data_IF_612090840399
#
_entry.id   IF_612090840399
#
_cell.length_a   1.000
_cell.length_b   1.000
_cell.length_c   1.000
_cell.angle_alpha   90.00
_cell.angle_beta   90.00
_cell.angle_gamma   90.00
#
_symmetry.space_group_name_H-M   'P 1'
#
loop_
_entity.id
_entity.type
_entity.pdbx_description
1 polymer ?
#
# COMPACT_ATOMS: atom_id res chain seq x y z
N UNK A 1 -20.17 7.58 2.47
CA UNK A 1 -19.74 6.36 1.57
C UNK A 1 -20.19 6.82 -0.44
N UNK A 2 -21.10 8.07 -0.39
CA UNK A 2 -21.68 8.16 -1.62
C UNK A 2 -21.20 9.73 -1.79
N UNK A 3 -21.22 10.33 -0.51
CA UNK A 3 -20.14 11.30 -0.82
C UNK A 3 -18.36 11.58 -1.92
N UNK A 4 -18.00 10.35 -1.75
CA UNK A 4 -16.96 9.90 -2.06
C UNK A 4 -16.77 9.59 -3.69
N UNK A 5 -18.13 9.47 -4.02
CA UNK A 5 -18.61 9.36 -5.23
C UNK A 5 -19.04 10.44 -6.48
N UNK A 6 -19.33 11.25 -5.76
CA UNK A 6 -20.28 12.69 -6.17
C UNK A 6 -19.36 13.36 -7.09
N UNK A 7 -17.72 12.87 -6.69
CA UNK A 7 -17.06 13.08 -7.61
C UNK A 7 -17.15 13.09 -9.67
N UNK A 8 -17.55 11.92 -9.23
CA UNK A 8 -17.36 10.69 -10.59
C UNK A 8 -18.54 11.38 -11.30
N UNK A 9 -19.48 11.90 -11.54
CA UNK A 9 -20.60 12.74 -12.22
C UNK A 9 -20.91 11.38 -12.87
N UNK A 10 -21.21 10.32 -11.98
CA UNK A 10 -21.91 8.72 -12.47
C UNK A 10 -24.07 10.04 -12.46
N UNK A 11 -24.23 9.65 -13.33
CA UNK A 11 -26.28 10.22 -13.65
C UNK A 11 -26.98 9.22 -12.42
N UNK A 12 -26.96 9.87 -11.22
CA UNK A 12 -27.55 8.87 -10.03
C UNK A 12 -28.83 7.70 -10.22
N UNK A 13 -29.30 8.20 -11.62
CA UNK A 13 -31.00 7.71 -12.17
C UNK A 13 -31.01 6.31 -12.46
N UNK A 14 -29.20 5.89 -13.41
CA UNK A 14 -29.53 4.64 -13.70
C UNK A 14 -28.44 3.47 -13.05
N UNK A 15 -27.55 4.17 -12.24
CA UNK A 15 -26.71 3.43 -11.28
C UNK A 15 -27.12 2.96 -10.39
N UNK A 16 -26.71 1.73 -9.86
CA UNK A 16 -26.94 0.97 -8.61
C UNK A 16 -25.92 0.73 -7.48
N UNK A 17 -25.59 -0.03 -6.34
CA UNK A 17 -24.72 -0.45 -6.28
C UNK A 17 -25.16 -1.98 -4.92
N UNK A 18 -24.11 -2.93 -5.27
CA UNK A 18 -24.36 -4.27 -4.68
C UNK A 18 -23.68 -4.11 -3.23
N UNK A 19 -24.73 -4.82 -2.17
CA UNK A 19 -23.95 -5.14 -0.94
C UNK A 19 -24.14 -6.29 -0.22
N UNK A 20 -23.58 -7.55 -0.67
CA UNK A 20 -24.06 -9.15 -0.10
C UNK A 20 -26.04 -8.77 -0.75
N UNK A 21 -26.40 -9.60 0.09
CA UNK A 21 -28.16 -9.02 -0.68
C UNK A 21 -29.02 -8.25 -0.70
N UNK A 22 -27.87 -6.82 -0.52
CA UNK A 22 -29.01 -5.98 -0.62
C UNK A 22 -28.33 -5.27 -1.84
N UNK A 23 -29.07 -4.46 -2.43
CA UNK A 23 -29.18 -3.13 -3.93
C UNK A 23 -29.11 -1.98 -3.33
N UNK A 24 -28.53 -0.59 -3.21
CA UNK A 24 -28.53 0.66 -3.03
C UNK A 24 -28.84 1.20 -4.67
N UNK A 25 -29.92 1.95 -4.53
CA UNK A 25 -29.83 2.73 -5.85
C UNK A 25 -30.87 4.24 -5.51
N UNK A 26 -30.84 5.25 -6.58
CA UNK A 26 -31.41 6.53 -6.42
C UNK A 26 -32.71 6.37 -7.39
N UNK A 27 -34.11 6.15 -6.70
CA UNK A 27 -35.11 6.36 -7.54
C UNK A 27 -35.42 7.80 -8.06
N UNK A 28 -36.87 7.75 -8.84
CA UNK A 28 -37.21 8.82 -9.77
C UNK A 28 -37.41 10.24 -8.58
N UNK A 29 -37.75 9.99 -7.23
CA UNK A 29 -37.58 10.99 -6.35
C UNK A 29 -36.57 12.05 -6.27
N UNK A 30 -35.57 11.04 -6.19
CA UNK A 30 -33.67 11.24 -5.82
C UNK A 30 -33.82 10.69 -4.18
N UNK A 31 -34.37 9.85 -3.75
CA UNK A 31 -34.35 9.21 -2.55
C UNK A 31 -33.50 7.72 -2.81
N UNK A 32 -32.63 7.58 -1.97
CA UNK A 32 -31.89 6.42 -1.74
C UNK A 32 -32.34 5.22 -1.10
N UNK A 33 -32.77 4.72 -1.67
CA UNK A 33 -33.30 3.36 -1.63
C UNK A 33 -32.60 1.81 -1.42
N UNK A 34 -32.44 1.35 0.08
CA UNK A 34 -31.73 0.30 -0.07
C UNK A 34 -32.55 -0.99 0.15
N UNK A 35 -32.54 -1.91 -0.58
CA UNK A 35 -33.74 -2.91 -0.73
C UNK A 35 -32.79 -4.00 -1.02
N UNK A 36 -33.42 -5.20 -0.21
CA UNK A 36 -32.88 -6.81 -0.68
C UNK A 36 -33.24 -6.95 -1.97
N UNK A 37 -32.59 -7.61 -2.74
CA UNK A 37 -32.68 -8.13 -4.23
C UNK A 37 -32.21 -9.24 -4.40
N UNK A 38 -33.24 -10.42 -5.34
CA UNK A 38 -32.81 -11.29 -5.99
C UNK A 38 -31.79 -11.36 -7.14
N UNK A 39 -31.50 -12.30 -7.36
CA UNK A 39 -30.70 -12.24 -9.23
C UNK A 39 -31.24 -12.09 -10.21
N UNK A 40 -32.54 -11.91 -10.37
CA UNK A 40 -33.04 -11.20 -11.08
C UNK A 40 -33.31 -9.45 -10.96
N UNK A 41 -33.43 -9.23 -9.71
CA UNK A 41 -34.00 -8.09 -9.65
C UNK A 41 -32.04 -6.85 -9.79
N UNK A 42 -31.23 -7.75 -9.66
CA UNK A 42 -29.80 -7.35 -10.14
C UNK A 42 -30.22 -7.11 -12.01
N UNK A 43 -30.13 -8.45 -12.19
CA UNK A 43 -29.97 -8.73 -13.64
C UNK A 43 -31.02 -7.32 -14.23
N UNK A 44 -31.88 -7.50 -13.85
CA UNK A 44 -32.70 -6.16 -14.37
C UNK A 44 -32.17 -4.51 -14.03
N UNK A 45 -31.81 -4.32 -12.99
CA UNK A 45 -31.05 -3.28 -12.96
C UNK A 45 -30.23 -3.10 -13.81
N UNK A 46 -29.23 -4.54 -13.91
CA UNK A 46 -28.14 -4.14 -14.46
C UNK A 46 -28.48 -3.86 -16.43
N UNK A 47 -29.45 -4.24 -16.76
CA UNK A 47 -29.66 -4.25 -18.09
C UNK A 47 -30.10 -2.93 -18.33
N UNK A 48 -30.51 -2.35 -17.31
CA UNK A 48 -31.00 -0.40 -17.28
C UNK A 48 -30.04 0.06 -17.34
N UNK A 49 -28.72 -0.03 -16.61
CA UNK A 49 -27.64 0.77 -16.30
C UNK A 49 -26.79 0.48 -17.81
N UNK A 50 -27.18 -0.96 -18.00
CA UNK A 50 -26.01 -0.77 -19.77
C UNK A 50 -25.84 0.09 -20.21
N UNK A 51 -26.92 0.33 -21.30
CA UNK A 51 -27.01 1.67 -21.95
C UNK A 51 -26.50 3.21 -21.79
N UNK A 52 -26.77 2.93 -20.41
CA UNK A 52 -25.84 4.63 -19.91
C UNK A 52 -24.36 4.29 -20.09
N UNK A 53 -23.89 3.05 -18.90
CA UNK A 53 -22.00 2.81 -19.26
C UNK A 53 -21.89 2.31 -20.86
N UNK A 54 -22.53 1.98 -22.01
CA UNK A 54 -22.62 2.43 -23.31
C UNK A 54 -22.08 3.40 -23.70
N UNK A 55 -22.63 4.37 -23.37
CA UNK A 55 -23.04 6.29 -23.88
C UNK A 55 -21.45 6.44 -23.11
N UNK A 56 -21.16 6.16 -21.85
CA UNK A 56 -20.36 7.28 -21.23
C UNK A 56 -18.84 6.55 -21.54
N UNK A 57 -18.62 5.32 -21.30
CA UNK A 57 -17.19 4.72 -22.08
C UNK A 57 -17.80 3.02 -22.13
N UNK A 58 -17.43 2.90 -23.50
CA UNK A 58 -17.60 1.92 -24.47
C UNK A 58 -16.25 0.51 -23.65
N UNK A 59 -15.49 0.83 -23.02
CA UNK A 59 -14.18 0.04 -22.36
C UNK A 59 -15.07 -0.74 -20.86
N UNK A 60 -15.81 0.41 -20.61
CA UNK A 60 -16.27 0.22 -19.20
C UNK A 60 -17.74 -0.55 -19.20
N UNK A 61 -18.05 -0.66 -20.17
CA UNK A 61 -19.31 -1.45 -20.94
C UNK A 61 -18.84 -3.21 -21.13
N UNK A 62 -18.02 -3.31 -21.72
CA UNK A 62 -17.07 -4.19 -21.99
C UNK A 62 -16.48 -5.27 -20.77
N UNK A 63 -16.15 -4.16 -20.15
CA UNK A 63 -15.89 -4.67 -18.40
C UNK A 63 -17.42 -5.44 -17.79
N UNK A 64 -18.25 -4.59 -18.11
CA UNK A 64 -19.23 -5.34 -17.54
C UNK A 64 -19.91 -6.52 -18.04
N UNK A 65 -20.07 -6.48 -19.15
CA UNK A 65 -20.29 -8.01 -20.12
C UNK A 65 -19.15 -9.30 -19.80
N UNK A 66 -17.47 -8.47 -19.45
CA UNK A 66 -16.93 -9.55 -19.18
C UNK A 66 -17.01 -10.24 -17.74
N UNK A 67 -17.43 -9.06 -17.04
CA UNK A 67 -17.92 -9.54 -15.34
C UNK A 67 -19.24 -10.50 -15.11
N UNK A 68 -19.88 -10.43 -15.91
CA UNK A 68 -21.21 -11.29 -16.19
C UNK A 68 -21.15 -12.28 -16.99
N UNK A 69 -20.28 -12.40 -18.01
CA UNK A 69 -19.92 -13.83 -18.79
C UNK A 69 -18.84 -14.88 -17.96
N UNK A 70 -17.93 -13.99 -16.84
CA UNK A 70 -16.78 -14.99 -15.86
C UNK A 70 -17.56 -15.10 -15.03
N UNK A 71 -18.49 -14.51 -14.29
CA UNK A 71 -19.15 -14.74 -12.61
C UNK A 71 -19.37 -16.47 -12.60
N UNK A 72 -19.88 -16.88 -13.64
CA UNK A 72 -20.33 -18.10 -13.43
C UNK A 72 -19.58 -19.39 -12.78
N UNK A 73 -18.16 -19.10 -13.71
CA UNK A 73 -16.59 -19.23 -13.49
C UNK A 73 -16.19 -19.45 -11.94
N UNK A 74 -16.44 -17.91 -11.47
CA UNK A 74 -15.86 -17.62 -10.05
C UNK A 74 -16.85 -17.90 -8.79
N UNK A 75 -18.36 -18.00 -9.01
CA UNK A 75 -19.32 -18.32 -8.36
C UNK A 75 -18.93 -19.17 -7.04
N UNK A 76 -18.26 -20.40 -6.82
CA UNK A 76 -17.93 -21.07 -6.35
C UNK A 76 -16.65 -21.25 -5.39
N UNK A 77 -16.00 -19.99 -6.18
CA UNK A 77 -14.33 -19.99 -5.39
C UNK A 77 -14.32 -18.97 -4.58
N UNK A 78 -13.37 -19.36 -3.37
CA UNK A 78 -13.12 -18.27 -2.22
C UNK A 78 -11.71 -18.21 -2.47
N UNK A 79 -12.02 -16.74 -3.57
CA UNK A 79 -10.53 -15.67 -3.57
C UNK A 79 -10.55 -14.86 -2.53
N UNK A 80 -9.31 -14.83 -2.41
CA UNK A 80 -8.31 -13.64 -1.21
C UNK A 80 -7.39 -13.12 -2.45
N UNK A 81 -6.89 -11.98 -2.84
CA UNK A 81 -6.43 -11.09 -3.35
C UNK A 81 -5.59 -10.11 -2.45
N UNK A 82 -4.52 -10.51 -2.71
CA UNK A 82 -3.32 -9.56 -1.90
C UNK A 82 -2.19 -8.64 -1.94
N UNK A 83 -2.25 -7.88 -1.58
CA UNK A 83 -1.30 -6.40 -2.19
C UNK A 83 -0.37 -6.09 -1.24
N UNK A 84 0.85 -6.17 -1.24
CA UNK A 84 1.76 -4.74 -0.95
C UNK A 84 1.53 -4.02 -2.02
N UNK A 85 2.29 -3.56 -1.57
CA UNK A 85 2.50 -2.22 -3.35
C UNK A 85 2.97 -2.59 -4.16
N UNK A 86 2.60 -2.13 -5.61
CA UNK A 86 2.14 -2.79 -6.61
C UNK A 86 3.81 -3.21 -7.27
N UNK A 87 4.66 -1.87 -7.00
CA UNK A 87 6.16 -1.96 -7.47
C UNK A 87 6.86 -3.04 -6.69
N UNK A 88 6.81 -3.40 -5.38
CA UNK A 88 7.48 -4.07 -4.18
C UNK A 88 6.58 -5.25 -4.02
N UNK A 89 7.11 -5.78 -3.39
CA UNK A 89 7.03 -6.88 -2.57
C UNK A 89 7.85 -6.87 -0.65
N UNK A 90 7.82 -8.24 -0.26
CA UNK A 90 8.38 -7.84 1.09
C UNK A 90 7.71 -7.48 2.16
N UNK A 91 6.61 -7.02 1.80
CA UNK A 91 5.62 -6.54 3.14
C UNK A 91 4.49 -7.70 3.40
N UNK A 92 3.96 -7.07 4.78
CA UNK A 92 2.99 -8.11 5.56
C UNK A 92 2.09 -9.08 4.40
N UNK A 93 1.74 -8.74 3.26
CA UNK A 93 0.71 -9.56 2.55
C UNK A 93 2.15 -10.80 1.78
N UNK A 94 2.68 -10.38 1.29
CA UNK A 94 3.57 -11.05 1.06
C UNK A 94 3.85 -12.53 1.98
N UNK A 95 4.20 -11.87 2.69
CA UNK A 95 4.43 -13.02 3.96
C UNK A 95 3.43 -13.85 4.63
N UNK A 96 2.17 -13.72 4.51
CA UNK A 96 1.10 -13.86 4.41
C UNK A 96 0.45 -15.08 3.08
N UNK A 97 1.11 -14.48 2.21
CA UNK A 97 1.04 -15.39 0.58
C UNK A 97 1.73 -16.69 0.85
N UNK A 98 3.08 -16.67 1.53
CA UNK A 98 3.87 -17.47 1.50
C UNK A 98 3.43 -18.45 2.66
N UNK A 99 3.01 -17.84 3.83
CA UNK A 99 2.47 -18.78 4.76
C UNK A 99 1.45 -19.59 4.54
N UNK A 100 0.65 -19.35 3.36
CA UNK A 100 -0.39 -19.85 2.79
C UNK A 100 -0.40 -20.75 1.65
N UNK A 101 1.12 -20.68 1.24
CA UNK A 101 1.50 -21.60 -0.20
C UNK A 101 0.80 -23.13 -0.26
N UNK A 102 0.90 -23.62 0.59
CA UNK A 102 0.68 -25.24 0.74
C UNK A 102 0.19 -25.74 1.15
N UNK A 103 -1.22 -24.35 2.11
CA UNK A 103 -2.78 -24.50 2.63
C UNK A 103 -3.67 -25.12 1.09
N UNK A 104 -4.14 -26.37 1.99
CA UNK A 104 -5.50 -27.26 0.96
C UNK A 104 -6.66 -26.97 2.02
N UNK A 105 -7.17 -25.75 1.86
CA UNK A 105 -8.51 -25.62 2.80
C UNK A 105 -9.22 -24.47 1.52
N UNK A 106 -9.36 -24.97 0.57
CA UNK A 106 -10.23 -24.77 -0.75
C UNK A 106 -10.34 -23.11 -0.90
N UNK A 107 -9.44 -22.47 -0.22
CA UNK A 107 -9.10 -20.76 -1.00
C UNK A 107 -8.08 -20.44 -1.64
N UNK A 108 -8.58 -20.01 -2.90
CA UNK A 108 -7.57 -19.30 -3.93
C UNK A 108 -6.88 -17.98 -3.54
N UNK A 109 -5.58 -17.94 -3.57
CA UNK A 109 -5.12 -16.96 -2.88
C UNK A 109 -4.20 -16.30 -4.31
N UNK A 110 -3.90 -15.12 -4.70
CA UNK A 110 -3.27 -14.53 -5.28
C UNK A 110 -2.20 -12.89 -4.84
N UNK A 111 -1.74 -13.28 -5.34
CA UNK A 111 -0.50 -11.98 -4.70
C UNK A 111 -0.18 -11.22 -6.31
N UNK A 112 -0.46 -9.88 -6.19
CA UNK A 112 -0.33 -9.12 -7.45
C UNK A 112 0.60 -8.30 -6.89
N UNK A 113 1.25 -7.84 -8.00
CA UNK A 113 2.65 -7.58 -8.24
C UNK A 113 2.76 -7.00 -9.72
N UNK A 114 3.89 -6.00 -10.27
CA UNK A 114 4.20 -6.16 -11.46
C UNK A 114 5.33 -6.85 -11.82
N UNK A 115 5.00 -7.23 -13.42
CA UNK A 115 5.91 -8.28 -13.50
C UNK A 115 7.55 -7.78 -13.73
N UNK A 116 7.64 -6.54 -13.71
CA UNK A 116 8.78 -5.95 -14.34
C UNK A 116 9.63 -5.96 -13.12
N UNK A 117 9.22 -6.13 -12.14
CA UNK A 117 9.91 -6.16 -10.69
C UNK A 117 10.98 -7.07 -10.13
N UNK A 118 12.03 -7.05 -9.46
CA UNK A 118 13.13 -8.15 -9.13
C UNK A 118 12.18 -8.79 -7.94
N UNK A 119 11.00 -8.35 -7.44
CA UNK A 119 9.85 -9.11 -6.41
C UNK A 119 9.42 -10.09 -7.04
N UNK A 120 9.15 -9.85 -8.27
CA UNK A 120 8.17 -10.97 -9.42
C UNK A 120 9.00 -11.93 -9.96
N UNK A 121 10.32 -11.61 -10.36
CA UNK A 121 11.04 -12.66 -10.75
C UNK A 121 11.21 -13.71 -9.30
N UNK A 122 11.92 -12.71 -8.38
CA UNK A 122 11.84 -13.71 -6.71
C UNK A 122 11.31 -14.79 -6.20
N UNK A 123 10.16 -14.04 -6.31
CA UNK A 123 8.50 -14.93 -6.25
C UNK A 123 8.22 -15.73 -7.22
N UNK A 124 8.73 -15.62 -8.45
CA UNK A 124 8.70 -16.81 -10.10
C UNK A 124 10.18 -17.96 -9.43
N UNK A 125 11.16 -17.78 -9.12
CA UNK A 125 12.24 -18.35 -8.29
C UNK A 125 11.87 -19.29 -6.54
N UNK A 126 11.05 -18.84 -5.96
CA UNK A 126 10.91 -19.38 -5.27
C UNK A 126 9.90 -20.11 -5.18
N UNK A 127 9.45 -21.06 -6.86
CA UNK A 127 8.20 -21.68 -7.05
C UNK A 127 6.79 -20.84 -6.40
N UNK A 128 6.60 -19.57 -6.40
CA UNK A 128 4.99 -19.13 -6.07
C UNK A 128 4.78 -18.28 -7.10
N UNK A 129 3.02 -17.90 -7.49
CA UNK A 129 2.59 -17.87 -8.44
C UNK A 129 2.05 -16.46 -8.39
N UNK A 130 2.93 -15.30 -8.28
CA UNK A 130 2.12 -14.63 -8.60
C UNK A 130 1.26 -13.62 -9.68
N UNK A 131 0.57 -13.07 -9.63
CA UNK A 131 -0.33 -12.83 -10.88
C UNK A 131 0.59 -11.47 -11.30
N UNK A 132 0.59 -11.04 -12.36
CA UNK A 132 0.99 -9.78 -12.93
C UNK A 132 -0.11 -8.55 -12.81
N UNK A 133 0.09 -7.61 -12.80
CA UNK A 133 -0.40 -6.63 -12.53
C UNK A 133 -1.05 -6.00 -13.61
N UNK A 134 -2.50 -5.59 -13.89
CA UNK A 134 -3.17 -4.98 -14.87
C UNK A 134 -3.70 -5.87 -16.13
N UNK A 135 -3.50 -7.65 -15.84
CA UNK A 135 -3.50 -8.27 -16.30
C UNK A 135 -4.89 -8.90 -16.97
N UNK A 136 -5.35 -9.34 -17.25
CA UNK A 136 -6.90 -9.62 -17.53
C UNK A 136 -7.58 -10.27 -16.49
N UNK A 137 -6.16 -11.77 -16.03
CA UNK A 137 -6.27 -12.60 -14.91
C UNK A 137 -6.54 -11.45 -13.31
N UNK A 138 -5.57 -10.72 -13.61
CA UNK A 138 -5.94 -10.08 -12.21
C UNK A 138 -7.41 -9.04 -12.38
N UNK A 139 -7.44 -8.50 -13.32
CA UNK A 139 -8.83 -7.77 -13.25
C UNK A 139 -10.19 -8.48 -13.08
N UNK A 140 -10.19 -9.57 -13.74
CA UNK A 140 -11.54 -10.68 -13.49
C UNK A 140 -11.53 -11.16 -12.03
N UNK A 141 -10.18 -11.57 -11.38
CA UNK A 141 -10.11 -11.95 -10.23
C UNK A 141 -10.33 -10.59 -8.95
N UNK A 142 -10.34 -9.46 -9.48
CA UNK A 142 -10.69 -8.17 -8.18
C UNK A 142 -12.02 -7.97 -8.72
N UNK A 143 -12.62 -8.37 -9.61
CA UNK A 143 -14.11 -8.16 -9.82
C UNK A 143 -14.87 -9.30 -9.60
N UNK A 144 -14.30 -10.48 -9.10
CA UNK A 144 -14.60 -11.97 -8.54
C UNK A 144 -14.29 -12.01 -7.12
N UNK A 145 -13.67 -10.76 -6.63
CA UNK A 145 -12.59 -11.49 -5.05
C UNK A 145 -13.72 -11.44 -3.91
N UNK A 146 -13.12 -12.36 -2.91
CA UNK A 146 -14.24 -11.85 -1.78
C UNK A 146 -13.94 -12.05 -0.93
N UNK A 147 -12.25 -11.67 -0.28
CA UNK A 147 -11.59 -10.67 0.48
C UNK A 147 -10.28 -9.97 -0.35
N UNK A 148 -10.34 -9.16 0.39
CA UNK A 148 -9.15 -8.34 -0.66
C UNK A 148 -8.40 -8.00 0.79
N UNK A 149 -7.02 -8.29 0.91
CA UNK A 149 -6.28 -7.98 1.78
C UNK A 149 -5.07 -7.12 1.37
N UNK A 150 -4.51 -6.02 1.93
CA UNK A 150 -4.21 -4.86 1.98
C UNK A 150 -2.97 -4.82 2.70
N UNK A 151 -1.78 -4.31 2.65
CA UNK A 151 -0.82 -3.44 3.55
C UNK A 151 -1.02 -2.06 3.73
N UNK A 152 -1.85 -1.22 3.04
CA UNK A 152 -2.07 -0.10 2.94
C UNK A 152 -3.69 0.05 3.38
N UNK A 153 -4.56 1.22 3.40
CA UNK A 153 -5.74 1.48 3.99
C UNK A 153 -6.67 1.48 2.67
N UNK A 154 -6.40 1.55 1.67
CA UNK A 154 -7.20 1.82 0.50
C UNK A 154 -6.87 0.56 -0.79
N UNK A 155 -7.73 -0.58 -1.43
CA UNK A 155 -7.56 -1.46 -2.21
C UNK A 155 -7.87 -1.41 -3.39
N UNK A 156 -9.17 0.02 -3.66
CA UNK A 156 -9.69 0.12 -4.76
C UNK A 156 -8.70 0.92 -5.58
N UNK A 157 -7.85 1.78 -5.13
CA UNK A 157 -6.47 2.36 -6.57
C UNK A 157 -5.67 0.67 -7.06
N UNK A 158 -5.95 -0.32 -6.63
CA UNK A 158 -5.33 -1.58 -7.23
C UNK A 158 -5.90 -2.46 -8.61
N UNK A 159 -7.09 -1.59 -8.84
CA UNK A 159 -8.37 -2.41 -9.91
C UNK A 159 -7.25 -3.02 -10.87
N UNK A 160 -6.33 -2.52 -11.03
CA UNK A 160 -6.01 -2.86 -12.64
C UNK A 160 -6.65 -1.90 -13.47
N UNK A 161 -7.68 -1.22 -13.85
CA UNK A 161 -8.25 -0.36 -14.90
C UNK A 161 -7.71 0.54 -14.62
N UNK A 162 -7.86 1.41 -15.55
CA UNK A 162 -7.79 3.12 -15.99
C UNK A 162 -9.06 4.00 -14.92
N UNK A 163 -9.02 5.01 -14.96
CA UNK A 163 -9.34 6.10 -13.77
C UNK A 163 -10.83 6.06 -14.35
N UNK A 164 -10.92 6.08 -16.05
CA UNK A 164 -12.26 6.37 -16.63
C UNK A 164 -12.71 4.90 -16.66
N UNK A 165 -12.59 3.86 -16.59
CA UNK A 165 -13.26 2.76 -15.86
C UNK A 165 -13.72 1.74 -14.69
N UNK A 166 -12.98 2.74 -13.62
CA UNK A 166 -12.93 1.98 -12.29
C UNK A 166 -14.44 2.87 -12.03
N UNK A 167 -14.63 4.03 -11.98
CA UNK A 167 -16.05 4.59 -11.86
C UNK A 167 -16.85 3.90 -12.17
N UNK A 168 -17.20 3.04 -13.51
CA UNK A 168 -18.04 2.14 -13.63
C UNK A 168 -17.98 0.68 -12.81
N UNK A 169 -17.28 0.15 -12.23
CA UNK A 169 -16.69 -1.22 -12.05
C UNK A 169 -17.01 -1.62 -10.57
N UNK A 170 -17.29 -0.21 -10.05
CA UNK A 170 -17.25 -0.33 -8.37
C UNK A 170 -18.63 -0.69 -7.65
N UNK A 171 -19.71 -0.84 -8.45
CA UNK A 171 -20.99 -1.31 -8.04
C UNK A 171 -20.85 -2.85 -8.20
N UNK A 172 -19.93 -3.40 -8.82
CA UNK A 172 -19.54 -4.44 -8.68
C UNK A 172 -18.98 -5.20 -8.07
N UNK A 173 -18.10 -4.66 -7.12
CA UNK A 173 -16.99 -4.80 -6.45
C UNK A 173 -17.62 -4.95 -4.94
N UNK A 174 -17.94 -6.15 -4.48
CA UNK A 174 -18.80 -6.46 -3.26
C UNK A 174 -17.72 -6.94 -2.02
N UNK A 175 -16.69 -6.85 -1.78
CA UNK A 175 -15.55 -7.31 -1.28
C UNK A 175 -15.55 -6.86 0.01
N UNK A 176 -15.28 -7.36 1.50
CA UNK A 176 -14.60 -6.34 2.41
C UNK A 176 -13.00 -6.61 2.54
N UNK A 177 -12.68 -5.82 2.80
CA UNK A 177 -11.01 -5.46 3.09
C UNK A 177 -10.33 -5.53 4.20
N UNK A 178 -9.00 -6.38 4.50
CA UNK A 178 -8.26 -6.47 5.56
C UNK A 178 -7.00 -6.00 5.47
N UNK A 179 -6.70 -4.78 6.20
CA UNK A 179 -5.72 -4.22 6.58
C UNK A 179 -4.35 -5.01 7.17
N UNK A 180 -3.27 -5.17 6.54
CA UNK A 180 -2.66 -6.21 7.35
C UNK A 180 -1.07 -5.31 7.69
N UNK A 181 -1.62 -3.73 7.90
CA UNK A 181 -0.14 -2.91 8.01
C UNK A 181 1.20 -3.21 7.16
N UNK A 182 2.11 -1.71 7.17
CA UNK A 182 3.05 -1.87 6.08
C UNK A 182 4.25 -1.51 7.29
N UNK A 183 3.64 -1.07 8.45
CA UNK A 183 4.43 -0.36 9.39
C UNK A 183 3.57 -0.05 10.75
N UNK A 184 4.08 0.07 11.73
CA UNK A 184 3.45 0.74 13.04
C UNK A 184 2.49 2.57 12.80
N UNK A 185 1.50 2.25 12.46
CA UNK A 185 0.69 3.69 12.67
C UNK A 185 0.21 4.16 13.89
N UNK A 186 1.33 4.99 14.63
CA UNK A 186 1.31 5.81 16.04
C UNK A 186 1.22 6.86 15.32
N UNK A 187 1.07 7.51 14.38
CA UNK A 187 0.92 9.05 14.26
C UNK A 187 -0.23 9.09 13.54
N UNK A 188 -0.75 10.44 13.73
CA UNK A 188 -2.09 10.59 13.18
C UNK A 188 -2.46 10.83 11.24
N UNK A 189 -3.27 9.51 10.88
CA UNK A 189 -3.16 9.42 9.08
C UNK A 189 -4.27 9.64 9.05
N UNK A 190 -5.00 10.69 9.54
CA UNK A 190 -6.89 10.17 10.12
C UNK A 190 -7.46 10.17 8.24
N UNK A 191 -6.96 10.81 7.58
CA UNK A 191 -7.92 10.49 5.99
C UNK A 191 -7.40 9.65 5.00
N UNK A 192 -6.24 8.63 5.79
CA UNK A 192 -5.98 7.58 4.64
C UNK A 192 -6.54 6.07 5.20
N UNK A 193 -6.13 6.22 6.89
CA UNK A 193 -6.79 5.32 7.55
C UNK A 193 -8.03 4.86 7.57
N UNK A 194 -9.39 5.82 7.79
CA UNK A 194 -10.32 6.06 7.86
C UNK A 194 -10.87 4.37 7.72
N UNK A 195 -12.36 3.63 7.84
CA UNK A 195 -12.79 2.70 7.69
C UNK A 195 -13.82 2.87 6.43
N UNK A 196 -14.34 4.03 6.66
CA UNK A 196 -15.06 4.26 5.28
C UNK A 196 -14.58 4.44 4.51
N UNK A 197 -13.56 4.82 4.33
CA UNK A 197 -12.87 4.12 2.57
C UNK A 197 -12.45 3.62 2.11
N UNK A 198 -12.26 2.24 2.70
CA UNK A 198 -12.21 0.99 1.76
C UNK A 198 -13.50 -0.26 2.25
N UNK A 199 -14.44 -0.23 3.49
CA UNK A 199 -15.07 -0.81 3.80
C UNK A 199 -14.04 -1.86 4.71
N UNK A 200 -12.89 -1.86 5.29
CA UNK A 200 -12.34 -2.34 6.03
C UNK A 200 -12.97 -3.00 7.23
N UNK A 201 -12.75 -4.29 6.90
CA UNK A 201 -13.72 -5.22 8.03
C UNK A 201 -12.64 -6.17 9.10
N UNK A 202 -11.14 -5.93 9.43
CA UNK A 202 -10.46 -6.52 9.90
C UNK A 202 -8.93 -5.31 9.71
N UNK A 203 -8.25 -5.04 10.86
CA UNK A 203 -7.49 -4.50 10.62
C UNK A 203 -6.08 -4.58 11.56
N UNK A 204 -5.26 -4.86 11.59
CA UNK A 204 -4.09 -5.93 12.19
C UNK A 204 -3.26 -4.90 12.84
N UNK A 205 -2.95 -5.09 13.50
CA UNK A 205 -1.66 -4.44 14.70
C UNK A 205 -0.76 -4.89 15.62
N UNK A 206 0.15 -4.40 15.80
CA UNK A 206 1.43 -4.85 16.61
C UNK A 206 1.64 -4.19 17.73
N UNK A 207 0.83 -2.98 18.14
CA UNK A 207 1.12 -1.92 19.30
C UNK A 207 -0.02 -1.45 20.10
N UNK A 208 -0.48 -1.74 21.18
CA UNK A 208 -1.42 -1.21 22.00
C UNK A 208 -1.27 0.63 21.67
N UNK A 209 -0.15 1.39 21.08
CA UNK A 209 -0.29 2.93 20.98
C UNK A 209 -1.38 2.88 19.98
N UNK A 210 -1.20 1.64 19.07
CA UNK A 210 -1.76 2.09 17.35
C UNK A 210 -3.24 1.18 17.58
N UNK A 211 -3.81 0.51 18.35
CA UNK A 211 -4.71 0.71 19.10
C UNK A 211 -5.08 2.01 19.34
N UNK A 212 -4.47 1.99 20.76
CA UNK A 212 -5.27 3.65 21.36
C UNK A 212 -5.62 4.78 20.10
N UNK A 213 -4.68 4.56 19.23
CA UNK A 213 -4.63 5.35 18.15
C UNK A 213 -5.88 5.87 17.38
N UNK A 214 -6.17 4.64 16.51
CA UNK A 214 -6.74 4.24 15.91
C UNK A 214 -8.43 4.04 16.63
N UNK A 215 -8.54 3.67 17.92
CA UNK A 215 -9.72 3.37 18.31
C UNK A 215 -9.92 5.25 18.51
N UNK A 216 -9.76 6.13 17.85
CA UNK A 216 -10.02 7.68 17.80
C UNK A 216 -11.60 7.51 16.90
N UNK A 217 -12.28 8.36 17.07
CA UNK A 217 -13.72 8.38 16.55
C UNK A 217 -13.47 8.97 14.99
N UNK A 218 -12.11 9.96 14.72
CA UNK A 218 -11.93 9.96 13.06
C UNK A 218 -11.95 8.91 12.45
N UNK A 219 -11.40 7.71 12.97
CA UNK A 219 -11.04 6.54 12.22
C UNK A 219 -12.57 5.86 11.76
N UNK A 220 -13.16 5.96 13.08
CA UNK A 220 -14.80 5.01 12.50
C UNK A 220 -14.62 3.48 12.54
N UNK A 221 -13.62 3.52 13.72
CA UNK A 221 -13.71 1.77 13.91
C UNK A 221 -14.45 1.35 15.23
N UNK A 222 -14.72 2.31 16.09
CA UNK A 222 -15.71 2.72 17.56
C UNK A 222 -16.53 1.69 17.03
N UNK A 223 -16.59 0.77 18.17
CA UNK A 223 -18.03 0.00 18.03
C UNK A 223 -18.06 -0.88 17.37
N UNK A 224 -17.06 -1.51 16.40
CA UNK A 224 -16.91 -2.54 15.38
C UNK A 224 -15.55 -3.50 16.11
N UNK A 225 -15.39 -5.02 16.14
CA UNK A 225 -14.25 -5.67 16.64
C UNK A 225 -13.65 -6.24 15.41
N UNK A 226 -13.10 -4.78 15.07
CA UNK A 226 -12.26 -4.47 13.93
C UNK A 226 -10.90 -4.75 13.85
N UNK A 227 -10.54 -3.87 15.23
CA UNK A 227 -8.80 -3.91 15.54
C UNK A 227 -8.66 -5.02 16.12
N UNK A 228 -7.39 -5.48 15.59
CA UNK A 228 -6.58 -7.23 16.03
C UNK A 228 -5.50 -6.98 16.63
N UNK A 229 -5.09 -7.00 17.56
CA UNK A 229 -3.80 -7.22 18.06
C UNK A 229 -3.14 -8.32 17.88
N UNK A 230 -2.59 -8.77 16.82
CA UNK A 230 -1.77 -9.95 16.12
C UNK A 230 -0.29 -9.98 15.80
N UNK A 231 0.47 -8.88 15.95
CA UNK A 231 1.44 -8.14 15.22
C UNK A 231 1.68 -7.77 13.98
N UNK A 232 2.59 -7.82 12.92
CA UNK A 232 2.86 -7.59 11.71
C UNK A 232 3.60 -9.09 10.98
N UNK A 233 3.12 -9.11 9.87
CA UNK A 233 3.76 -10.32 9.27
C UNK A 233 4.95 -9.81 8.46
N UNK A 234 5.70 -8.92 8.19
CA UNK A 234 6.77 -8.88 7.82
C UNK A 234 8.01 -8.62 8.79
N UNK A 235 7.47 -8.87 10.04
CA UNK A 235 8.44 -8.78 11.49
C UNK A 235 8.85 -10.38 11.28
N UNK A 236 8.23 -11.27 10.79
CA UNK A 236 8.61 -12.74 10.89
C UNK A 236 9.77 -12.68 9.99
N UNK A 237 10.55 -12.24 9.21
CA UNK A 237 11.44 -11.68 8.69
C UNK A 237 12.68 -10.79 8.81
N UNK A 238 12.59 -10.21 10.62
CA UNK A 238 13.00 -9.50 10.71
C UNK A 238 14.02 -10.49 11.77
N UNK A 239 15.22 -11.04 10.89
CA UNK A 239 16.29 -11.70 12.23
C UNK A 239 17.65 -11.21 11.75
N UNK A 240 18.34 -11.17 12.98
CA UNK A 240 19.60 -10.60 13.08
C UNK A 240 20.53 -11.20 12.45
N UNK A 241 21.19 -10.58 11.49
CA UNK A 241 22.15 -11.41 10.66
C UNK A 241 23.47 -9.68 9.89
N UNK A 242 24.02 -9.43 11.78
CA UNK A 242 25.29 -7.86 11.64
C UNK A 242 25.59 -7.75 11.53
N UNK A 243 26.55 -7.19 10.03
CA UNK A 243 27.60 -6.90 9.29
C UNK A 243 28.20 -5.92 9.97
N UNK A 244 28.15 -5.32 10.93
CA UNK A 244 28.59 -4.30 11.35
C UNK A 244 28.35 -3.06 9.97
N UNK A 245 27.20 -2.63 10.22
CA UNK A 245 26.61 -1.25 9.36
C UNK A 245 25.55 -0.54 10.52
N UNK A 246 26.12 0.90 9.97
CA UNK A 246 25.19 1.80 10.63
C UNK A 246 24.48 2.44 9.32
N UNK A 247 23.02 2.27 9.42
CA UNK A 247 21.69 2.54 8.39
C UNK A 247 21.77 3.98 9.12
N UNK A 248 21.72 4.61 8.06
CA UNK A 248 20.97 6.23 8.03
C UNK A 248 20.20 6.39 7.12
N UNK A 249 18.82 6.39 8.06
CA UNK A 249 17.12 6.48 7.14
C UNK A 249 16.60 7.46 7.44
N UNK A 250 16.87 8.79 7.11
CA UNK A 250 15.75 9.83 8.01
C UNK A 250 14.66 9.81 6.58
N UNK A 251 13.64 10.10 7.51
CA UNK A 251 12.48 10.64 6.78
C UNK A 251 12.62 11.83 5.66
N UNK A 252 11.86 11.50 4.54
CA UNK A 252 11.88 12.90 3.87
C UNK A 252 10.40 14.16 3.90
N UNK A 253 10.28 15.20 3.65
CA UNK A 253 9.63 16.56 3.88
C UNK A 253 9.07 16.82 2.86
N UNK A 254 7.69 17.46 3.05
CA UNK A 254 6.67 17.44 2.74
C UNK A 254 6.71 18.66 1.26
N UNK A 255 7.96 19.51 1.37
CA UNK A 255 8.25 20.40 0.58
C UNK A 255 9.14 19.43 -0.58
N UNK A 256 9.81 18.60 0.06
CA UNK A 256 10.61 18.03 -1.00
C UNK A 256 10.29 16.89 -2.39
N UNK A 257 8.71 16.41 -1.63
CA UNK A 257 8.40 15.87 -2.21
C UNK A 257 7.60 16.48 -3.85
N UNK A 258 8.14 15.72 -5.09
CA UNK A 258 7.70 16.17 -6.30
C UNK A 258 6.95 14.91 -6.91
N UNK A 259 5.59 15.78 -7.39
CA UNK A 259 4.89 15.23 -8.28
C UNK A 259 5.08 13.65 -8.42
N UNK A 260 4.26 12.60 -8.53
CA UNK A 260 4.16 11.61 -9.36
C UNK A 260 4.37 11.03 -10.46
N UNK A 261 5.32 10.36 -11.32
CA UNK A 261 5.76 10.66 -12.92
C UNK A 261 5.42 8.86 -13.43
N UNK A 262 4.67 7.93 -12.23
CA UNK A 262 4.68 6.40 -12.52
C UNK A 262 2.75 6.72 -12.66
N UNK A 263 2.65 5.18 -12.52
CA UNK A 263 1.55 5.38 -12.65
C UNK A 263 1.23 4.12 -10.88
N UNK A 264 2.25 3.73 -10.55
CA UNK A 264 2.51 3.16 -9.58
C UNK A 264 3.02 3.75 -8.33
N UNK A 265 3.06 5.13 -8.20
CA UNK A 265 3.67 5.66 -7.53
C UNK A 265 5.21 5.72 -7.09
N UNK A 266 6.06 4.82 -8.02
CA UNK A 266 7.43 4.67 -7.28
C UNK A 266 8.38 5.88 -7.65
N UNK A 267 7.95 6.33 -8.77
CA UNK A 267 8.89 7.61 -9.40
C UNK A 267 8.15 8.52 -9.05
N UNK A 268 8.78 9.71 -8.68
CA UNK A 268 8.58 11.21 -8.35
C UNK A 268 9.49 11.95 -9.67
N UNK A 269 9.11 12.85 -10.06
CA UNK A 269 9.56 14.18 -10.66
C UNK A 269 11.06 14.19 -9.84
N UNK A 270 12.16 14.85 -11.02
CA UNK A 270 13.38 15.22 -9.97
C UNK A 270 13.14 16.67 -10.08
N UNK A 271 13.43 17.23 -8.50
CA UNK A 271 13.52 18.93 -7.90
C UNK A 271 14.81 19.35 -8.16
N UNK A 272 15.19 20.32 -9.01
CA UNK A 272 16.19 20.50 -9.37
C UNK A 272 16.72 21.80 -8.78
N UNK A 273 15.78 22.53 -7.45
CA UNK A 273 16.55 22.73 -6.41
C UNK A 273 16.62 22.38 -4.89
N UNK A 274 16.50 20.84 -4.91
CA UNK A 274 16.57 19.69 -3.65
C UNK A 274 18.14 20.62 -3.38
N UNK A 275 19.25 20.34 -4.03
CA UNK A 275 20.75 20.96 -3.57
C UNK A 275 20.94 22.22 -2.61
N UNK A 276 19.64 23.20 -2.80
CA UNK A 276 19.34 24.43 -2.46
C UNK A 276 18.68 24.01 -0.75
N UNK A 277 18.27 23.31 -0.52
CA UNK A 277 17.39 22.83 0.43
C UNK A 277 17.73 22.59 1.63
N UNK A 278 17.41 22.63 3.09
CA UNK A 278 18.15 23.13 4.16
C UNK A 278 18.52 21.28 4.60
N UNK A 279 17.57 20.44 4.17
CA UNK A 279 17.37 18.61 4.03
C UNK A 279 18.78 18.59 3.64
N UNK A 280 18.85 18.80 2.28
CA UNK A 280 20.05 18.68 1.60
C UNK A 280 21.35 18.61 2.33
N UNK A 281 21.39 20.14 2.75
CA UNK A 281 22.50 20.01 3.14
C UNK A 281 22.91 19.63 4.24
N UNK A 282 22.12 19.44 5.54
CA UNK A 282 22.26 18.44 6.60
C UNK A 282 22.72 17.37 6.23
N UNK A 283 21.56 16.54 5.57
CA UNK A 283 22.52 14.92 5.65
C UNK A 283 23.69 14.74 4.71
N UNK A 284 23.48 15.84 3.64
CA UNK A 284 25.26 15.68 2.74
C UNK A 284 26.18 15.84 3.53
N UNK A 285 25.90 16.26 4.48
CA UNK A 285 27.19 17.50 6.15
C UNK A 285 27.25 15.95 6.41
N UNK A 286 26.20 15.90 7.02
CA UNK A 286 26.40 13.31 7.81
C UNK A 286 27.04 12.95 7.30
N UNK A 287 26.49 12.85 5.81
CA UNK A 287 27.56 11.36 4.90
C UNK A 287 28.84 11.99 4.68
N UNK A 288 29.27 12.83 5.09
CA UNK A 288 31.13 13.47 5.04
C UNK A 288 31.40 13.90 6.31
N UNK A 289 30.81 13.89 7.30
CA UNK A 289 31.06 14.15 8.63
C UNK A 289 32.68 13.52 9.01
N UNK A 290 33.29 13.88 8.87
CA UNK A 290 34.75 13.30 9.01
C UNK A 290 34.99 12.07 10.32
N UNK A 291 34.53 13.07 11.24
CA UNK A 291 34.71 12.14 13.15
C UNK A 291 33.54 11.20 12.74
N UNK A 292 32.52 11.14 12.29
CA UNK A 292 31.37 9.61 11.90
C UNK A 292 32.28 8.59 11.47
N UNK A 293 33.03 9.53 10.00
CA UNK A 293 33.33 8.56 9.27
C UNK A 293 34.91 7.66 9.81
N UNK A 294 35.50 8.71 10.39
CA UNK A 294 37.18 8.01 10.97
C UNK A 294 36.76 7.16 12.42
N UNK A 295 35.72 7.24 12.71
CA UNK A 295 35.03 6.30 14.19
C UNK A 295 34.75 5.19 13.23
N UNK A 296 34.17 5.16 12.20
CA UNK A 296 33.54 4.05 11.54
C UNK A 296 34.31 3.21 11.11
N UNK A 297 35.60 3.71 10.24
CA UNK A 297 36.43 2.89 10.04
C UNK A 297 37.50 2.29 11.31
N UNK A 298 37.87 3.14 12.01
CA UNK A 298 38.24 2.85 13.23
C UNK A 298 37.92 1.88 13.45
N UNK A 299 35.98 1.50 13.71
CA UNK A 299 35.54 0.27 14.73
C UNK A 299 35.17 -0.76 13.69
N UNK A 300 35.42 -0.78 12.21
CA UNK A 300 35.22 -1.51 11.17
C UNK A 300 33.86 -1.27 10.58
N UNK A 301 32.94 -0.53 11.15
CA UNK A 301 31.77 -0.04 10.74
C UNK A 301 31.54 0.33 9.02
N UNK A 302 30.63 0.00 8.01
CA UNK A 302 30.28 0.43 7.19
C UNK A 302 28.99 1.46 7.08
N UNK A 303 28.51 2.43 6.52
CA UNK A 303 27.74 3.35 6.47
C UNK A 303 26.80 3.26 5.32
N UNK A 304 26.22 3.04 6.05
CA UNK A 304 24.40 2.47 4.32
C UNK A 304 24.12 4.10 4.52
N UNK A 305 23.65 5.03 3.76
CA UNK A 305 22.27 5.89 4.18
C UNK A 305 21.25 6.11 2.79
N UNK A 306 19.94 5.53 3.43
CA UNK A 306 18.89 5.22 2.37
C UNK A 306 17.92 6.07 2.07
N UNK A 307 18.38 6.97 1.09
CA UNK A 307 16.79 7.50 0.36
C UNK A 307 15.62 7.01 0.55
N UNK A 308 14.36 7.89 0.99
CA UNK A 308 12.94 7.50 1.34
C UNK A 308 12.75 7.13 -0.45
N UNK A 309 11.92 6.24 -1.19
CA UNK A 309 10.91 6.34 -1.70
C UNK A 309 10.89 7.71 -2.68
N UNK A 310 10.08 8.69 -1.94
CA UNK A 310 9.57 9.82 -2.87
C UNK A 310 11.11 10.53 -2.69
N UNK A 311 11.71 10.72 -2.63
CA UNK A 311 12.99 11.11 -2.53
C UNK A 311 14.20 10.33 -3.65
N UNK A 312 13.54 9.35 -4.05
CA UNK A 312 14.54 8.52 -5.21
C UNK A 312 15.22 9.04 -6.38
N UNK A 313 14.24 10.05 -6.82
CA UNK A 313 14.90 10.86 -8.41
C UNK A 313 16.26 12.07 -7.57
N UNK A 314 16.44 11.62 -5.92
CA UNK A 314 17.83 12.81 -5.79
C UNK A 314 18.99 11.71 -5.46
N UNK A 315 19.02 10.55 -5.85
CA UNK A 315 19.86 9.84 -5.06
C UNK A 315 21.34 10.53 -5.68
N UNK A 316 20.86 10.72 -6.94
CA UNK A 316 22.91 11.17 -7.73
C UNK A 316 22.89 13.06 -7.28
N UNK A 317 22.18 13.52 -6.45
CA UNK A 317 22.69 15.07 -5.63
C UNK A 317 23.34 14.97 -4.94
N UNK A 318 23.35 13.53 -3.74
CA UNK A 318 24.53 13.44 -2.79
C UNK A 318 25.72 13.54 -3.18
N UNK A 319 26.75 13.59 -2.20
CA UNK A 319 27.94 13.96 -3.18
C UNK A 319 28.63 13.06 -2.05
N UNK A 320 28.91 12.14 -1.25
CA UNK A 320 29.26 11.03 -0.07
C UNK A 320 30.70 11.03 -0.18
N UNK A 321 31.46 10.76 1.04
CA UNK A 321 32.45 10.27 1.44
C UNK A 321 32.67 8.91 0.65
N UNK A 322 33.85 8.61 -0.25
CA UNK A 322 34.15 6.98 -1.02
C UNK A 322 33.69 5.95 0.49
N UNK A 323 33.78 6.33 1.44
CA UNK A 323 33.52 5.38 2.67
C UNK A 323 32.21 5.05 3.01
N UNK A 324 31.22 5.84 2.69
CA UNK A 324 29.70 5.83 2.82
C UNK A 324 28.85 5.77 1.21
N UNK A 325 27.84 4.16 1.48
CA UNK A 325 27.05 3.69 0.50
C UNK A 325 26.14 4.85 0.30
N UNK A 326 25.63 5.20 -0.80
CA UNK A 326 23.84 6.25 -0.94
C UNK A 326 23.42 5.38 -2.03
N UNK A 327 22.41 4.70 -0.91
CA UNK A 327 21.05 3.91 -2.15
C UNK A 327 19.88 4.65 -1.96
N UNK A 328 19.05 4.45 -3.32
CA UNK A 328 17.63 4.76 -3.15
C UNK A 328 16.90 3.37 -2.33
N UNK A 329 15.82 3.72 -2.22
CA UNK A 329 14.86 2.48 -1.74
C UNK A 329 13.61 2.18 -2.60
N UNK A 330 14.18 2.49 -4.02
CA UNK A 330 13.19 1.97 -5.06
C UNK A 330 14.27 0.76 -5.71
N UNK A 331 13.60 0.09 -6.74
CA UNK A 331 14.23 -1.02 -7.33
C UNK A 331 14.94 -1.82 -6.56
N UNK A 332 16.01 -2.44 -6.64
CA UNK A 332 16.45 -3.89 -5.82
C UNK A 332 16.86 -3.77 -4.73
N UNK A 333 16.57 -2.39 -4.10
CA UNK A 333 16.87 -2.02 -2.52
C UNK A 333 15.66 -3.17 -1.99
N UNK A 334 16.20 -4.00 -0.89
CA UNK A 334 15.61 -4.53 0.51
C UNK A 334 15.98 -3.90 1.76
N UNK A 335 14.51 -3.40 2.67
CA UNK A 335 14.81 -3.16 3.68
C UNK A 335 14.97 -4.08 5.02
N UNK A 336 14.19 -5.17 4.92
CA UNK A 336 14.74 -6.03 5.55
C UNK A 336 16.05 -6.45 5.49
N UNK A 337 16.73 -6.67 4.70
CA UNK A 337 18.22 -7.14 4.32
C UNK A 337 18.44 -6.20 5.33
N UNK A 338 18.79 -4.88 4.90
CA UNK A 338 19.22 -4.02 5.58
C UNK A 338 18.93 -3.50 6.65
N UNK A 339 18.16 -4.03 7.08
CA UNK A 339 17.65 -4.09 9.17
C UNK A 339 18.45 -5.33 9.52
N UNK A 340 18.65 -6.32 8.59
CA UNK A 340 18.97 -7.33 9.35
C UNK A 340 20.88 -7.36 9.46
N UNK A 341 20.88 -6.80 8.09
CA UNK A 341 22.81 -6.38 8.32
C UNK A 341 23.21 -5.00 9.12
N UNK A 342 21.93 -4.18 9.71
CA UNK A 342 22.66 -3.00 10.54
C UNK A 342 22.58 -3.49 11.69
N UNK A 343 23.86 -2.64 12.34
CA UNK A 343 24.11 -2.96 13.84
C UNK A 343 23.32 -2.06 14.87
N UNK A 344 23.42 -0.81 14.10
CA UNK A 344 22.63 1.42 14.88
C UNK A 344 22.02 1.69 13.58
N UNK A 345 21.08 2.03 13.73
CA UNK A 345 19.80 2.85 12.87
C UNK A 345 20.28 4.35 13.59
N UNK A 346 20.30 5.18 12.51
CA UNK A 346 20.02 7.13 12.66
C UNK A 346 18.89 7.39 12.14
N UNK A 347 18.38 7.55 12.39
CA UNK A 347 16.78 7.90 11.78
C UNK A 347 16.09 9.21 12.35
N UNK A 348 14.98 10.10 12.09
CA UNK A 348 14.77 10.78 12.48
C UNK A 348 12.69 10.60 13.49
N UNK A 349 11.81 10.67 12.45
CA UNK A 349 10.49 10.52 12.73
C UNK A 349 10.18 9.09 11.45
N UNK A 350 10.66 8.68 11.07
CA UNK A 350 10.78 7.30 10.02
C UNK A 350 9.85 6.38 10.83
N UNK A 351 9.01 6.01 10.51
CA UNK A 351 8.34 4.56 10.57
C UNK A 351 8.93 3.15 10.52
N UNK A 352 9.99 2.89 9.83
CA UNK A 352 10.37 1.80 10.06
C UNK A 352 11.70 1.94 11.17
N UNK A 353 11.99 3.09 12.28
CA UNK A 353 12.54 2.62 13.28
C UNK A 353 11.47 1.54 14.20
N UNK A 354 10.56 1.51 14.20
CA UNK A 354 9.46 0.41 15.09
C UNK A 354 10.53 -0.90 14.50
N UNK A 355 10.31 -1.40 13.49
CA UNK A 355 10.64 -2.32 12.53
C UNK A 355 12.29 -2.88 13.52
N UNK A 356 12.83 -1.56 13.60
CA UNK A 356 14.53 -2.26 13.92
C UNK A 356 14.03 -2.47 15.52
N UNK A 357 13.50 -1.37 16.43
CA UNK A 357 13.22 -1.54 17.76
C UNK A 357 12.71 -3.26 17.68
N UNK A 358 12.05 -3.94 17.17
CA UNK A 358 11.45 -4.80 17.27
C UNK A 358 12.77 -6.29 17.75
N UNK A 359 13.63 -5.95 16.21
CA UNK A 359 14.99 -6.58 16.69
C UNK A 359 15.79 -6.10 17.36
N UNK A 360 15.47 -5.19 18.71
CA UNK A 360 16.28 -4.93 19.93
C UNK A 360 17.77 -4.45 19.63
N UNK A 361 18.05 -3.80 18.34
CA UNK A 361 19.11 -3.19 17.95
C UNK A 361 18.75 -1.35 18.40
N UNK A 362 19.92 -1.06 18.73
CA UNK A 362 20.20 0.46 18.94
C UNK A 362 19.32 1.62 17.52
N UNK A 363 18.99 2.42 18.34
CA UNK A 363 18.30 3.44 17.55
C UNK A 363 18.80 4.74 17.99
N UNK A 364 19.51 5.87 17.06
CA UNK A 364 20.08 7.23 17.42
C UNK A 364 18.52 8.35 16.73
N UNK A 365 18.33 9.15 17.64
CA UNK A 365 17.73 10.10 16.63
C UNK A 365 18.00 11.24 16.59
N UNK A 366 18.17 11.60 15.13
CA UNK A 366 18.76 13.14 14.59
C UNK A 366 17.83 13.94 14.44
N UNK A 367 17.72 14.63 14.80
CA UNK A 367 16.93 15.99 15.20
C UNK A 367 17.17 17.47 15.11
N UNK A 368 17.95 18.11 13.74
CA UNK A 368 18.61 19.40 13.57
C UNK A 368 17.77 20.18 13.92
N UNK A 369 18.21 21.06 14.70
CA UNK A 369 17.05 22.10 15.00
C UNK A 369 16.41 23.20 13.79
N UNK A 370 17.16 22.98 13.13
CA UNK A 370 17.62 23.72 11.60
C UNK A 370 16.22 22.90 10.76
N UNK A 371 15.80 21.56 10.45
CA UNK A 371 14.83 20.96 9.88
C UNK A 371 13.73 20.87 10.93
N UNK A 372 12.07 20.85 10.22
CA UNK A 372 10.99 20.89 10.83
C UNK A 372 10.79 19.79 11.19
N UNK A 373 10.00 19.44 12.00
CA UNK A 373 9.07 18.22 11.92
C UNK A 373 8.43 17.42 10.65
N UNK A 374 8.32 16.46 10.80
CA UNK A 374 7.74 15.72 9.45
C UNK A 374 6.40 16.72 8.26
N UNK A 375 5.81 16.50 9.40
CA UNK A 375 4.39 17.22 9.11
C UNK A 375 4.17 18.99 9.37
N UNK A 376 5.27 19.62 9.83
CA UNK A 376 5.12 20.95 9.82
C UNK A 376 5.46 21.71 8.40
#
# INVERSE_FOLDING_TARGET
>A
FLHHWSKFTIKPKNSYWRFNKYVAYIDNSSTIVICHASAMDTFKRELKFLPYVFMESKRSFITRIQYWLTRPFFKNKKIWLMYDKLYKGGDSCEYLYRYCADKKDGISRYYIIDKNTSDYKRLKADGLKPVKNRSFKHKMLFLNTDIALITNSNVFPFNGYSMDRSRFIRGLCNFPSMCLQHGLSVQKCAMAQQRIVDNTQMYFLASKYEYKNLSNHVYNYQDFDILKMTGIGRYDGLINNDKKQILLSPTWRMYNAMPVTTSEGEQRAYNPEFKHTTYYKIYNDLINNKKLIDTAKRTGYKIKYVLHPILSSQVNDFIPDPYVEVVSSVGDFNYETAFQESSLMVTDYSGVQFDFAYMKKPLVYFHPSQLPAHYD
#
